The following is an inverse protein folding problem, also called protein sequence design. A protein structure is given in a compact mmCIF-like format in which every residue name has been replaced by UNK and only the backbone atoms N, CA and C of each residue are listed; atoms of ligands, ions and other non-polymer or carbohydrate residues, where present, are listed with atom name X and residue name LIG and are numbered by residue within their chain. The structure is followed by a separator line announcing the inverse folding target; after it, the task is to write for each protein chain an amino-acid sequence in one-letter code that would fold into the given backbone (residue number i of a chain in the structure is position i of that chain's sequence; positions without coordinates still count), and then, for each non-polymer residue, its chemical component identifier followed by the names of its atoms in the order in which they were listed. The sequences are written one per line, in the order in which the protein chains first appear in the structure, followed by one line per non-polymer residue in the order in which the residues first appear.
data_IF_719967747129
#
_entry.id   IF_719967747129
#
_cell.length_a   1.000
_cell.length_b   1.000
_cell.length_c   1.000
_cell.angle_alpha   90.00
_cell.angle_beta   90.00
_cell.angle_gamma   90.00
#
_symmetry.space_group_name_H-M   'P 1'
#
loop_
_entity.id
_entity.type
_entity.pdbx_description
1 polymer ?
#
# COMPACT_ATOMS: atom_id res chain seq x y z
N UNK A 1 38.79 2.08 -6.52
CA UNK A 1 38.27 0.87 -7.56
C UNK A 1 36.99 0.27 -7.77
N UNK A 2 36.16 0.62 -8.56
CA UNK A 2 34.68 0.75 -8.72
C UNK A 2 34.56 -0.84 -7.75
N UNK A 3 34.32 -1.85 -7.37
CA UNK A 3 33.51 -3.29 -6.99
C UNK A 3 32.78 -3.75 -7.26
N UNK A 4 32.85 -5.43 -8.18
CA UNK A 4 31.95 -6.01 -8.31
C UNK A 4 30.55 -6.51 -7.22
N UNK A 5 29.64 -6.23 -7.48
CA UNK A 5 28.57 -6.52 -6.49
C UNK A 5 27.09 -7.59 -7.49
N UNK A 6 26.67 -8.08 -6.18
CA UNK A 6 25.70 -8.82 -7.58
C UNK A 6 24.28 -8.60 -6.17
N UNK A 7 23.07 -8.14 -6.89
CA UNK A 7 22.54 -7.88 -6.22
C UNK A 7 20.52 -8.64 -6.17
N UNK A 8 21.01 -10.15 -5.54
CA UNK A 8 19.54 -11.32 -5.91
C UNK A 8 18.60 -10.80 -5.21
N UNK A 9 17.56 -10.00 -5.63
CA UNK A 9 16.05 -9.86 -5.59
C UNK A 9 16.26 -8.32 -6.14
N UNK A 10 14.70 -7.52 -6.81
CA UNK A 10 14.59 -6.32 -7.33
C UNK A 10 12.90 -5.73 -6.78
N UNK A 11 12.41 -6.23 -5.84
CA UNK A 11 11.07 -5.23 -5.19
C UNK A 11 12.30 -4.25 -5.08
N UNK A 12 11.68 -2.90 -4.67
CA UNK A 12 11.36 -1.41 -4.69
C UNK A 12 12.99 -0.91 -3.88
N UNK A 13 13.19 -1.31 -3.07
CA UNK A 13 14.63 -1.66 -2.19
C UNK A 13 15.80 -2.40 -3.04
N UNK A 14 15.49 -3.31 -3.37
CA UNK A 14 16.90 -3.79 -4.57
C UNK A 14 17.04 -2.55 -5.47
N UNK A 15 16.27 -2.19 -6.06
CA UNK A 15 16.31 -1.08 -6.86
C UNK A 15 16.56 0.13 -6.14
N UNK A 16 16.54 0.25 -4.81
CA UNK A 16 16.82 2.02 -4.07
C UNK A 16 18.37 1.16 -3.69
N UNK A 17 19.04 0.18 -3.52
CA UNK A 17 20.04 -0.27 -2.95
C UNK A 17 21.00 -0.33 -4.14
N UNK A 18 20.77 -0.61 -5.11
CA UNK A 18 21.03 -0.68 -6.23
C UNK A 18 21.54 0.98 -6.76
N UNK A 19 20.85 1.60 -6.39
CA UNK A 19 20.51 3.20 -6.59
C UNK A 19 21.65 3.86 -5.56
N UNK A 20 21.42 3.42 -4.54
CA UNK A 20 22.47 3.92 -3.30
C UNK A 20 24.10 3.29 -3.58
N UNK A 21 24.43 2.33 -3.83
CA UNK A 21 25.40 1.36 -4.09
C UNK A 21 26.24 1.82 -4.98
N UNK A 22 25.41 2.40 -6.07
CA UNK A 22 25.98 2.69 -7.38
C UNK A 22 26.29 4.13 -6.93
N UNK A 23 25.46 4.99 -6.48
CA UNK A 23 25.96 6.38 -6.31
C UNK A 23 27.26 6.64 -5.03
N UNK A 24 27.54 5.18 -4.31
CA UNK A 24 29.46 5.41 -3.94
C UNK A 24 30.47 5.24 -4.99
N UNK A 25 29.84 4.41 -5.82
CA UNK A 25 30.99 4.32 -7.13
C UNK A 25 30.88 2.47 -7.18
N UNK A 26 30.26 1.52 -7.01
CA UNK A 26 30.77 0.05 -7.39
C UNK A 26 29.63 -0.36 -8.41
N UNK A 27 30.21 -1.61 -9.04
CA UNK A 27 29.64 -1.98 -10.20
C UNK A 27 28.64 -3.14 -9.52
N UNK A 28 27.64 -3.24 -10.11
CA UNK A 28 26.20 -4.30 -9.09
C UNK A 28 25.70 -4.92 -10.28
N UNK A 29 25.07 -6.07 -9.94
CA UNK A 29 24.88 -7.42 -10.56
C UNK A 29 23.28 -8.12 -10.16
N UNK A 30 22.08 -7.56 -10.61
CA UNK A 30 20.82 -8.29 -9.50
C UNK A 30 20.08 -9.42 -10.19
N UNK A 31 19.54 -9.96 -9.13
CA UNK A 31 18.92 -11.17 -9.61
C UNK A 31 17.76 -11.91 -8.66
N UNK A 32 16.45 -11.43 -9.48
CA UNK A 32 15.36 -11.98 -8.38
C UNK A 32 14.53 -12.74 -8.88
N UNK A 33 13.44 -13.25 -8.05
CA UNK A 33 12.62 -14.15 -8.41
C UNK A 33 11.21 -13.71 -7.76
N UNK A 34 11.34 -13.33 -6.93
CA UNK A 34 9.52 -12.49 -6.55
C UNK A 34 9.41 -11.74 -5.95
N UNK A 35 8.68 -10.78 -6.32
CA UNK A 35 8.71 -9.08 -5.81
C UNK A 35 7.72 -8.57 -4.35
N UNK A 36 6.95 -9.87 -4.19
CA UNK A 36 5.98 -9.62 -3.00
C UNK A 36 6.54 -9.99 -2.29
N UNK A 37 5.24 -9.01 -0.43
CA UNK A 37 6.02 -9.20 0.57
C UNK A 37 4.66 -9.12 1.57
N UNK A 38 4.63 -9.61 2.03
CA UNK A 38 3.42 -9.62 3.67
C UNK A 38 3.73 -8.55 4.18
N UNK A 39 2.68 -7.90 3.97
CA UNK A 39 2.42 -6.21 4.83
C UNK A 39 3.25 -6.40 6.26
N UNK A 40 3.35 -7.51 7.00
CA UNK A 40 3.31 -7.58 8.59
C UNK A 40 4.77 -7.25 8.49
N UNK A 41 5.45 -8.17 8.44
CA UNK A 41 7.00 -8.65 7.34
C UNK A 41 7.53 -7.51 6.93
N UNK A 42 7.18 -6.74 6.04
CA UNK A 42 7.95 -5.83 5.50
C UNK A 42 8.06 -4.44 6.84
N UNK A 43 7.05 -4.55 7.20
CA UNK A 43 6.85 -3.08 8.00
C UNK A 43 7.73 -3.46 9.64
N UNK A 44 7.90 -4.66 9.66
CA UNK A 44 8.39 -4.85 10.88
C UNK A 44 9.62 -4.89 10.46
N UNK A 45 10.34 -5.37 9.49
CA UNK A 45 11.62 -4.82 9.02
C UNK A 45 11.93 -3.56 8.98
N UNK A 46 11.02 -2.82 8.06
CA UNK A 46 11.61 -1.44 8.08
C UNK A 46 11.42 -0.48 9.98
N UNK A 47 10.56 -1.07 10.37
CA UNK A 47 10.68 -0.44 11.68
C UNK A 47 11.80 -0.77 12.70
N UNK A 48 12.70 -2.28 12.32
CA UNK A 48 13.67 -2.55 12.86
C UNK A 48 14.60 -1.51 12.71
N UNK A 49 14.93 -1.79 11.17
CA UNK A 49 15.79 -1.15 10.37
C UNK A 49 15.82 0.42 11.08
N UNK A 50 14.67 1.19 10.67
CA UNK A 50 14.59 2.21 11.12
C UNK A 50 15.14 2.55 13.01
N UNK A 51 15.07 1.98 13.55
CA UNK A 51 14.88 1.89 15.48
C UNK A 51 16.36 1.44 15.47
N UNK A 52 17.08 0.83 14.59
CA UNK A 52 18.27 0.72 15.08
C UNK A 52 19.52 1.65 15.04
N UNK A 53 20.65 1.92 16.12
CA UNK A 53 20.96 3.23 15.51
C UNK A 53 22.19 3.09 14.35
N UNK A 54 22.35 3.94 14.09
CA UNK A 54 23.53 4.08 12.50
C UNK A 54 24.22 5.35 12.87
N UNK A 55 25.65 5.16 13.36
CA UNK A 55 26.07 6.06 13.36
C UNK A 55 26.89 6.42 11.77
N UNK A 56 26.94 7.70 11.82
CA UNK A 56 26.78 8.83 12.38
C UNK A 56 25.35 9.24 12.48
N UNK A 57 24.35 8.98 12.29
CA UNK A 57 23.19 9.52 11.60
C UNK A 57 22.39 9.71 13.16
N UNK A 58 21.64 10.30 13.68
CA UNK A 58 20.72 10.52 14.95
C UNK A 58 19.87 9.38 15.02
N UNK A 59 19.49 8.99 16.03
CA UNK A 59 18.71 7.44 16.56
C UNK A 59 16.91 8.61 15.93
N UNK A 60 16.59 7.60 15.44
CA UNK A 60 14.89 7.63 15.40
C UNK A 60 14.20 7.43 17.04
N UNK A 61 13.16 8.75 17.05
CA UNK A 61 12.33 8.70 18.33
C UNK A 61 11.08 7.85 17.83
N UNK A 62 10.40 6.52 18.54
CA UNK A 62 8.95 6.37 18.20
C UNK A 62 8.13 6.62 19.31
N UNK A 63 7.51 7.52 19.51
CA UNK A 63 6.43 8.29 20.53
C UNK A 63 5.05 6.96 20.21
N UNK A 64 4.76 5.89 20.86
CA UNK A 64 3.49 4.97 20.53
C UNK A 64 2.57 5.71 21.85
N UNK A 65 1.43 5.90 21.17
CA UNK A 65 0.34 5.52 21.78
C UNK A 65 -0.16 7.51 21.78
N UNK A 66 0.58 7.90 21.15
CA UNK A 66 0.41 9.33 21.21
C UNK A 66 -1.04 9.68 19.68
N UNK A 67 -1.91 9.49 19.97
CA UNK A 67 -3.10 10.01 18.32
C UNK A 67 -3.10 11.33 18.66
N UNK A 68 -2.41 11.82 17.51
CA UNK A 68 -2.71 13.16 17.05
C UNK A 68 -4.28 13.76 16.92
N UNK A 69 -4.24 14.73 17.39
CA UNK A 69 -6.15 15.18 17.07
C UNK A 69 -5.99 16.42 16.03
N UNK A 70 -4.88 16.89 16.32
CA UNK A 70 -4.85 18.51 15.03
C UNK A 70 -3.11 18.51 15.11
N UNK A 71 -2.87 19.88 13.80
CA UNK A 71 -1.88 20.38 13.90
C UNK A 71 -1.93 21.70 13.39
N UNK A 72 -1.06 22.79 13.22
CA UNK A 72 -0.47 24.41 12.65
C UNK A 72 0.32 23.68 11.86
N UNK A 73 0.17 23.68 10.37
CA UNK A 73 1.02 23.94 9.60
C UNK A 73 2.10 25.10 9.26
N UNK A 74 1.54 26.39 9.42
CA UNK A 74 2.17 27.38 9.84
C UNK A 74 3.55 27.29 10.69
N UNK A 75 3.19 26.53 12.04
CA UNK A 75 4.19 26.99 13.14
C UNK A 75 4.94 25.15 13.14
N UNK A 76 4.19 24.33 12.24
CA UNK A 76 5.34 23.23 12.48
C UNK A 76 4.68 22.42 13.74
N UNK A 77 3.51 22.58 14.26
CA UNK A 77 2.81 22.08 15.46
C UNK A 77 2.23 20.74 15.36
N UNK A 78 2.32 19.73 16.15
CA UNK A 78 1.06 18.77 16.54
C UNK A 78 0.90 18.49 17.74
N UNK A 79 -0.47 18.22 17.71
CA UNK A 79 -1.36 18.56 19.15
C UNK A 79 -1.76 16.87 19.41
N UNK A 80 -1.73 16.33 21.10
CA UNK A 80 -1.91 15.14 20.67
C UNK A 80 -3.25 14.51 21.62
N UNK A 81 -3.48 14.02 21.71
CA UNK A 81 -4.78 13.25 22.62
C UNK A 81 -4.77 13.75 24.56
N UNK A 82 -3.45 13.00 24.39
CA UNK A 82 -2.94 13.13 25.39
C UNK A 82 -2.63 14.29 26.50
N UNK A 83 -3.02 15.99 25.50
CA UNK A 83 -2.73 17.56 25.95
C UNK A 83 -1.02 17.47 25.45
N UNK A 84 -0.25 17.02 25.09
CA UNK A 84 1.08 17.16 24.93
C UNK A 84 0.93 17.42 23.27
N UNK A 85 1.82 18.71 23.34
CA UNK A 85 2.45 19.07 21.62
C UNK A 85 3.61 19.05 21.15
N UNK A 86 4.39 18.92 20.07
CA UNK A 86 5.36 18.81 20.00
C UNK A 86 5.48 19.72 18.37
N UNK A 87 6.57 20.57 18.55
CA UNK A 87 6.96 21.73 17.29
C UNK A 87 8.19 20.93 16.78
N UNK A 88 7.94 20.95 15.55
CA UNK A 88 9.72 20.95 14.89
C UNK A 88 9.63 21.85 13.58
N UNK A 89 10.61 21.66 12.62
CA UNK A 89 10.80 22.68 11.08
C UNK A 89 9.69 22.13 10.14
N UNK A 90 8.70 20.55 10.08
CA UNK A 90 8.37 20.55 8.83
C UNK A 90 7.42 19.37 9.89
N UNK A 91 6.07 18.75 8.75
CA UNK A 91 5.07 18.33 9.13
C UNK A 91 5.01 17.75 7.96
N UNK A 92 5.51 15.69 8.05
CA UNK A 92 5.06 14.82 7.19
C UNK A 92 3.39 14.13 7.67
N UNK A 93 2.96 14.27 6.73
CA UNK A 93 1.89 13.24 6.43
C UNK A 93 1.94 11.92 5.55
N UNK A 94 1.74 11.09 6.58
CA UNK A 94 1.45 9.61 6.33
C UNK A 94 0.68 8.82 7.00
N UNK A 95 -0.13 8.80 7.37
CA UNK A 95 -1.25 8.70 8.35
C UNK A 95 -2.40 8.13 7.33
N UNK A 96 -2.03 7.55 6.06
CA UNK A 96 -2.84 6.94 5.29
C UNK A 96 -4.18 7.11 4.22
N UNK A 97 -4.84 6.23 4.32
CA UNK A 97 -6.04 6.54 3.34
C UNK A 97 -7.76 7.78 4.46
N UNK A 98 -7.18 7.19 5.94
CA UNK A 98 -8.11 8.03 6.34
C UNK A 98 -7.40 9.53 7.31
N UNK A 99 -6.47 9.63 6.45
CA UNK A 99 -5.38 10.88 6.58
C UNK A 99 -6.56 11.96 7.52
N UNK A 100 -5.83 12.32 8.88
CA UNK A 100 -6.13 14.09 9.14
C UNK A 100 -5.34 14.40 8.70
N UNK A 101 -4.05 14.32 8.57
CA UNK A 101 -3.25 15.51 8.26
C UNK A 101 -3.39 16.33 6.87
N UNK A 102 -4.35 15.50 5.91
CA UNK A 102 -4.74 15.52 4.45
C UNK A 102 -5.66 16.98 4.61
N UNK A 103 -6.62 17.17 5.57
CA UNK A 103 -7.74 17.63 5.66
C UNK A 103 -6.82 19.50 5.86
N UNK A 104 -5.43 19.51 6.45
CA UNK A 104 -4.96 21.07 6.52
C UNK A 104 -3.91 21.06 5.31
N UNK A 105 -4.32 20.30 4.26
CA UNK A 105 -3.06 20.99 2.86
C UNK A 105 -4.65 20.95 1.84
N UNK A 106 -5.77 20.85 2.48
CA UNK A 106 -6.81 21.69 1.15
C UNK A 106 -7.46 22.80 1.91
N UNK A 107 -7.97 23.50 0.87
CA UNK A 107 -8.38 25.54 1.47
C UNK A 107 -9.87 25.04 1.63
N UNK A 108 -10.49 25.80 3.16
CA UNK A 108 -11.25 25.72 3.41
C UNK A 108 -12.73 25.06 3.27
N UNK A 109 -12.74 25.69 1.85
CA UNK A 109 -13.80 24.73 0.99
C UNK A 109 -13.99 23.56 0.52
N UNK A 110 -12.71 23.02 0.55
CA UNK A 110 -12.58 21.83 -0.48
C UNK A 110 -12.49 20.75 0.95
N UNK A 111 -12.84 19.47 0.68
CA UNK A 111 -13.02 18.53 1.65
C UNK A 111 -13.61 17.40 0.59
N UNK A 112 -11.86 16.88 -0.35
CA UNK A 112 -11.71 15.99 -0.74
C UNK A 112 -11.72 15.10 -0.12
N UNK A 113 -12.50 13.57 0.58
CA UNK A 113 -12.06 12.48 1.12
C UNK A 113 -12.55 11.31 0.24
N UNK A 114 -11.72 10.32 0.74
CA UNK A 114 -12.07 8.87 0.02
C UNK A 114 -13.41 8.69 0.20
N UNK A 115 -13.97 7.82 -1.05
CA UNK A 115 -14.98 7.25 -1.37
C UNK A 115 -15.25 5.89 -2.00
N UNK A 116 -16.33 4.69 -1.26
CA UNK A 116 -16.23 3.17 -1.71
C UNK A 116 -16.36 3.52 -3.44
N UNK A 117 -15.62 2.39 -3.82
CA UNK A 117 -15.46 2.30 -5.39
C UNK A 117 -16.70 1.38 -6.24
N UNK A 118 -17.22 0.92 -5.05
CA UNK A 118 -18.32 -0.16 -5.59
C UNK A 118 -17.78 -1.61 -5.58
N UNK A 119 -16.55 -1.65 -5.23
CA UNK A 119 -15.92 -3.07 -5.04
C UNK A 119 -15.21 -3.30 -3.57
N UNK A 120 -16.14 -4.31 -3.02
CA UNK A 120 -15.13 -4.77 -1.88
C UNK A 120 -14.07 -6.16 -2.09
N UNK A 121 -12.91 -6.38 -0.97
CA UNK A 121 -12.11 -7.80 -1.50
C UNK A 121 -12.17 -8.46 -0.19
N UNK A 122 -12.73 -10.28 -0.14
CA UNK A 122 -12.32 -10.69 1.00
C UNK A 122 -10.19 -11.08 0.48
N UNK A 123 -9.78 -10.92 1.45
CA UNK A 123 -8.41 -10.76 1.94
C UNK A 123 -8.45 -12.05 2.53
N UNK A 124 -7.61 -13.36 3.09
CA UNK A 124 -6.86 -14.18 3.24
C UNK A 124 -5.26 -14.93 2.67
N UNK A 125 -4.82 -15.79 3.86
CA UNK A 125 -3.64 -16.35 3.29
C UNK A 125 -3.59 -17.85 3.74
N UNK A 126 -3.06 -18.35 2.81
CA UNK A 126 -2.84 -20.12 2.68
C UNK A 126 -1.40 -20.69 2.85
N UNK A 127 -1.11 -21.50 3.36
CA UNK A 127 0.04 -21.63 3.04
C UNK A 127 0.41 -23.02 2.29
N UNK A 128 1.65 -22.32 1.12
CA UNK A 128 1.51 -22.85 0.04
C UNK A 128 1.57 -24.49 0.25
N UNK A 129 1.69 -25.18 1.16
CA UNK A 129 1.98 -26.25 1.80
C UNK A 129 0.67 -27.02 1.35
N UNK A 130 -0.37 -26.46 2.13
CA UNK A 130 -1.86 -26.98 2.18
C UNK A 130 -2.28 -26.77 0.97
N UNK A 131 -2.10 -25.88 -0.05
CA UNK A 131 -2.63 -25.76 -1.50
C UNK A 131 -2.36 -27.03 -2.03
N UNK A 132 -0.84 -27.29 -2.29
CA UNK A 132 -0.40 -28.24 -2.47
C UNK A 132 -0.68 -30.11 -2.06
N UNK A 133 -0.85 -30.24 -0.84
CA UNK A 133 -1.59 -31.40 -0.78
C UNK A 133 -2.93 -31.69 -1.17
N UNK A 134 -3.63 -30.94 -1.76
CA UNK A 134 -4.93 -31.00 -2.53
C UNK A 134 -4.68 -31.45 -4.26
N UNK A 135 -4.72 -32.28 -4.69
CA UNK A 135 -4.58 -32.52 -6.09
C UNK A 135 -5.37 -32.04 -7.17
N UNK A 136 -6.37 -31.51 -6.29
CA UNK A 136 -7.89 -30.40 -7.32
C UNK A 136 -6.53 -28.92 -7.35
N UNK A 137 -6.54 -28.36 -6.20
CA UNK A 137 -5.54 -26.98 -6.05
C UNK A 137 -4.06 -26.98 -6.21
N UNK A 138 -3.27 -28.23 -6.43
CA UNK A 138 -1.81 -28.16 -6.22
C UNK A 138 -1.01 -27.90 -8.11
N UNK A 139 -2.30 -28.25 -8.79
CA UNK A 139 -1.78 -28.02 -10.32
C UNK A 139 -2.11 -26.40 -10.72
N UNK A 140 -2.76 -25.44 -9.43
CA UNK A 140 -2.38 -24.25 -9.49
C UNK A 140 -1.24 -23.81 -9.22
N UNK A 141 -0.20 -23.93 -8.44
CA UNK A 141 1.01 -23.31 -7.78
C UNK A 141 1.89 -24.36 -7.56
N UNK A 142 1.75 -25.52 -8.72
CA UNK A 142 3.31 -25.76 -8.55
C UNK A 142 4.75 -24.91 -8.86
N UNK A 143 4.40 -24.27 -9.45
CA UNK A 143 5.86 -23.87 -9.87
C UNK A 143 6.25 -22.43 -8.69
N UNK A 144 6.94 -21.86 -8.36
CA UNK A 144 7.71 -20.80 -7.73
C UNK A 144 7.24 -19.72 -7.95
N UNK A 145 6.68 -18.56 -7.25
CA UNK A 145 6.49 -17.47 -7.60
C UNK A 145 5.11 -17.41 -8.80
N UNK A 146 4.12 -18.40 -8.70
CA UNK A 146 2.87 -18.35 -9.81
C UNK A 146 2.26 -17.14 -9.35
N UNK A 147 1.62 -15.85 -10.02
CA UNK A 147 0.92 -15.48 -9.98
C UNK A 147 -0.48 -15.91 -11.12
N UNK A 148 -1.39 -16.19 -10.10
CA UNK A 148 -2.87 -16.63 -10.66
C UNK A 148 -3.68 -15.45 -10.79
N UNK A 149 -5.00 -15.38 -11.93
CA UNK A 149 -5.75 -14.26 -12.02
C UNK A 149 -6.76 -15.17 -12.10
N UNK A 150 -8.23 -15.45 -11.79
CA UNK A 150 -9.28 -15.46 -12.59
C UNK A 150 -10.28 -14.58 -12.63
N UNK A 151 -11.15 -14.23 -13.51
CA UNK A 151 -11.70 -13.22 -14.11
C UNK A 151 -13.14 -13.65 -14.59
N UNK A 152 -13.94 -12.93 -13.50
CA UNK A 152 -15.68 -13.00 -13.76
C UNK A 152 -15.90 -11.34 -14.60
N UNK A 153 -17.37 -11.36 -14.98
CA UNK A 153 -17.91 -10.21 -15.20
C UNK A 153 -17.32 -8.78 -13.91
N UNK A 154 -17.69 -9.43 -12.95
CA UNK A 154 -17.88 -8.26 -12.26
C UNK A 154 -17.19 -8.86 -10.57
N UNK A 155 -15.89 -9.85 -10.89
CA UNK A 155 -14.91 -9.90 -9.95
C UNK A 155 -14.11 -11.20 -10.40
N UNK A 156 -13.42 -11.04 -9.24
CA UNK A 156 -11.90 -11.52 -9.60
C UNK A 156 -11.12 -11.67 -8.28
N UNK A 157 -10.42 -13.15 -8.57
CA UNK A 157 -9.59 -13.75 -7.67
C UNK A 157 -8.09 -13.39 -8.24
N UNK A 158 -7.36 -12.85 -7.02
CA UNK A 158 -6.03 -13.01 -7.67
C UNK A 158 -5.12 -13.35 -6.66
N UNK A 159 -4.17 -14.00 -6.88
CA UNK A 159 -3.32 -15.60 -6.06
C UNK A 159 -2.10 -15.22 -6.38
N UNK A 160 -1.06 -15.17 -4.92
CA UNK A 160 0.23 -14.66 -5.20
C UNK A 160 0.57 -15.21 -4.20
N UNK A 161 2.49 -15.87 -4.68
CA UNK A 161 3.02 -16.14 -3.13
C UNK A 161 3.75 -14.87 -2.44
N UNK A 162 3.92 -15.20 -1.67
CA UNK A 162 4.94 -14.21 -0.28
C UNK A 162 5.69 -14.45 0.65
N UNK A 163 6.39 -14.33 1.41
CA UNK A 163 7.13 -14.96 2.11
C UNK A 163 8.10 -15.88 1.64
N UNK A 164 8.87 -15.74 0.43
CA UNK A 164 9.61 -16.44 -0.15
C UNK A 164 8.79 -18.12 -0.21
N UNK A 165 7.78 -17.36 -0.87
CA UNK A 165 6.90 -19.09 -2.03
C UNK A 165 5.92 -19.50 -0.62
N UNK A 166 6.18 -18.72 0.70
CA UNK A 166 5.64 -20.27 2.05
C UNK A 166 3.89 -20.10 1.60
N UNK A 167 3.32 -18.35 1.66
CA UNK A 167 2.50 -18.45 1.95
C UNK A 167 1.89 -17.75 0.66
N UNK A 168 0.59 -18.18 0.36
CA UNK A 168 -0.26 -17.50 -0.66
C UNK A 168 -1.02 -16.01 -0.05
N UNK A 169 -1.00 -15.25 -0.78
CA UNK A 169 -1.75 -14.01 -0.11
C UNK A 169 -3.35 -14.46 -1.79
N UNK A 170 -4.71 -14.43 -1.22
CA UNK A 170 -6.00 -14.44 -1.89
C UNK A 170 -6.67 -12.50 -1.92
N UNK A 171 -6.96 -12.15 -2.67
CA UNK A 171 -7.99 -11.53 -3.01
C UNK A 171 -8.64 -11.83 -3.50
N UNK A 172 -10.07 -11.52 -3.49
CA UNK A 172 -11.10 -12.09 -3.98
C UNK A 172 -12.12 -10.96 -4.18
N UNK A 173 -12.01 -9.95 -5.08
CA UNK A 173 -12.55 -8.67 -5.43
C UNK A 173 -14.00 -8.94 -6.26
N UNK A 174 -15.55 -7.81 -5.24
CA UNK A 174 -16.43 -8.44 -5.78
C UNK A 174 -17.19 -7.30 -5.70
N UNK A 175 -18.61 -7.07 -6.19
CA UNK A 175 -19.42 -5.83 -5.66
C UNK A 175 -19.47 -5.69 -4.66
N UNK A 176 -19.53 -4.48 -3.58
CA UNK A 176 -19.35 -4.07 -2.59
C UNK A 176 -20.75 -4.76 -1.79
N UNK A 177 -22.20 -4.57 -2.14
CA UNK A 177 -23.21 -4.77 -1.91
C UNK A 177 -23.77 -6.18 -1.42
N UNK A 178 -22.48 -6.97 -2.30
CA UNK A 178 -22.72 -8.45 -1.96
C UNK A 178 -21.86 -9.00 -0.74
N UNK A 179 -21.74 -8.09 0.05
CA UNK A 179 -20.69 -8.02 1.40
C UNK A 179 -21.10 -7.37 2.51
N UNK A 180 -21.33 -6.47 2.21
CA UNK A 180 -21.91 -5.14 3.22
C UNK A 180 -22.63 -5.79 4.21
N UNK A 181 -22.33 -5.22 5.12
CA UNK A 181 -24.05 -5.21 6.53
C UNK A 181 -23.72 -3.97 6.95
N UNK A 182 -25.26 -3.76 7.45
CA UNK A 182 -25.64 -2.60 7.69
C UNK A 182 -25.02 -2.33 9.07
N UNK A 183 -24.31 -2.80 9.69
CA UNK A 183 -23.53 -2.97 10.82
C UNK A 183 -22.16 -2.76 10.76
N UNK A 184 -21.22 -2.64 9.42
CA UNK A 184 -19.98 -2.65 9.67
C UNK A 184 -18.93 -1.11 8.90
N UNK A 185 -19.49 -0.37 9.23
CA UNK A 185 -19.39 0.96 8.95
C UNK A 185 -17.61 1.61 9.13
N UNK A 186 -17.47 0.64 10.54
CA UNK A 186 -16.27 1.64 11.12
C UNK A 186 -15.74 0.23 11.87
N UNK A 187 -14.49 -0.46 10.60
CA UNK A 187 -13.46 -1.86 11.97
C UNK A 187 -12.93 -2.02 10.47
N UNK A 188 -11.57 -1.59 10.13
CA UNK A 188 -10.40 -2.53 10.16
C UNK A 188 -10.91 -3.90 10.47
N UNK A 189 -10.85 -4.66 9.05
CA UNK A 189 -10.68 -6.19 8.99
C UNK A 189 -11.71 -7.12 10.31
N UNK A 190 -12.79 -6.43 10.42
CA UNK A 190 -14.55 -7.99 10.70
C UNK A 190 -14.28 -8.50 9.82
N UNK A 191 -14.79 -10.03 10.51
CA UNK A 191 -14.10 -11.01 9.62
C UNK A 191 -15.29 -10.90 8.51
N UNK A 192 -15.09 -11.74 7.93
CA UNK A 192 -15.84 -11.87 6.63
C UNK A 192 -16.45 -13.42 6.63
N UNK A 193 -17.53 -13.68 6.41
CA UNK A 193 -18.36 -14.64 6.37
C UNK A 193 -17.56 -15.70 5.04
N UNK A 194 -17.12 -16.58 5.26
CA UNK A 194 -16.68 -17.60 4.66
C UNK A 194 -18.05 -18.39 3.56
N UNK A 195 -18.82 -18.34 4.29
CA UNK A 195 -20.53 -19.10 3.56
C UNK A 195 -20.91 -17.93 2.52
N UNK A 196 -20.68 -16.70 2.83
CA UNK A 196 -20.76 -15.33 1.63
C UNK A 196 -19.89 -15.55 0.53
N UNK A 197 -18.52 -15.75 1.05
CA UNK A 197 -17.47 -15.65 -0.01
C UNK A 197 -17.86 -16.93 -1.34
N UNK A 198 -18.08 -18.64 -0.50
CA UNK A 198 -18.53 -19.33 -1.22
C UNK A 198 -19.61 -18.89 -2.46
N UNK A 199 -20.47 -18.69 -1.79
CA UNK A 199 -21.50 -17.97 -2.36
C UNK A 199 -21.21 -17.22 -3.58
N UNK A 200 -20.36 -16.57 -3.10
CA UNK A 200 -20.41 -14.94 -4.24
C UNK A 200 -19.72 -15.81 -5.24
N UNK A 201 -19.09 -16.97 -4.93
CA UNK A 201 -17.76 -17.50 -6.65
C UNK A 201 -18.64 -18.69 -6.53
N UNK A 202 -19.81 -19.59 -6.33
CA UNK A 202 -20.51 -20.35 -6.38
C UNK A 202 -20.65 -20.88 -7.98
N UNK A 203 -20.56 -20.11 -8.89
CA UNK A 203 -20.73 -20.47 -10.30
C UNK A 203 -19.25 -20.59 -11.09
N UNK A 204 -17.87 -20.48 -10.06
CA UNK A 204 -17.01 -20.90 -10.73
C UNK A 204 -16.52 -22.26 -10.70
N UNK A 205 -15.02 -22.48 -11.15
CA UNK A 205 -15.03 -23.63 -11.51
C UNK A 205 -14.35 -24.32 -10.22
N UNK A 206 -14.65 -25.20 -9.97
CA UNK A 206 -14.53 -26.54 -9.02
C UNK A 206 -13.31 -26.67 -8.24
N UNK A 207 -12.04 -26.17 -8.65
CA UNK A 207 -10.77 -26.17 -8.11
C UNK A 207 -10.63 -24.97 -7.64
N UNK A 208 -10.74 -24.24 -7.99
CA UNK A 208 -10.82 -22.32 -7.67
C UNK A 208 -11.98 -22.90 -6.17
N UNK A 209 -12.96 -22.59 -6.34
CA UNK A 209 -13.66 -22.93 -5.43
C UNK A 209 -12.95 -24.09 -4.05
N UNK A 210 -12.42 -24.85 -4.35
CA UNK A 210 -11.73 -25.74 -3.29
C UNK A 210 -10.84 -24.72 -2.76
N UNK A 211 -10.01 -24.01 -3.46
CA UNK A 211 -8.58 -23.39 -2.56
C UNK A 211 -9.95 -21.75 -1.47
N UNK A 212 -10.67 -21.37 -2.04
CA UNK A 212 -11.32 -21.35 -1.28
C UNK A 212 -12.05 -21.47 0.07
N UNK A 213 -12.61 -22.63 -0.05
CA UNK A 213 -12.46 -23.70 0.97
C UNK A 213 -11.84 -23.92 2.01
N UNK A 214 -10.71 -23.59 1.47
CA UNK A 214 -9.32 -23.62 2.82
C UNK A 214 -9.17 -22.57 3.51
N UNK A 215 -9.92 -21.11 3.14
CA UNK A 215 -10.16 -20.27 4.02
C UNK A 215 -10.81 -20.41 5.65
N UNK A 216 -9.68 -19.81 6.58
CA UNK A 216 -10.32 -19.93 7.76
C UNK A 216 -11.61 -19.11 8.38
N UNK A 217 -12.89 -19.02 8.47
CA UNK A 217 -13.85 -18.22 9.42
C UNK A 217 -13.16 -17.91 10.56
N UNK A 218 -13.29 -16.38 10.42
CA UNK A 218 -13.29 -15.62 11.55
C UNK A 218 -13.45 -16.35 12.87
N UNK A 219 -12.84 -16.83 14.26
CA UNK A 219 -13.09 -17.24 15.67
C UNK A 219 -13.21 -15.88 16.28
N UNK A 220 -13.96 -15.46 17.05
CA UNK A 220 -14.30 -14.45 18.09
C UNK A 220 -12.13 -14.09 18.99
N UNK A 221 -11.51 -15.38 18.84
CA UNK A 221 -10.14 -15.02 19.31
C UNK A 221 -9.16 -15.08 18.55
N UNK A 222 -9.46 -15.24 17.15
CA UNK A 222 -8.73 -15.42 15.77
C UNK A 222 -8.33 -14.03 14.84
N UNK A 223 -8.85 -12.88 15.15
CA UNK A 223 -9.42 -11.90 14.53
C UNK A 223 -7.77 -11.16 13.85
N UNK A 224 -6.89 -11.48 14.58
CA UNK A 224 -5.24 -10.97 14.18
C UNK A 224 -4.12 -12.03 13.96
N UNK A 225 -4.93 -13.63 13.67
CA UNK A 225 -4.14 -14.99 13.37
C UNK A 225 -4.38 -14.55 11.54
N UNK A 226 -2.95 -15.22 11.68
CA UNK A 226 -2.59 -15.29 10.11
C UNK A 226 -3.20 -16.29 9.37
N UNK A 227 -3.94 -15.64 8.45
CA UNK A 227 -4.69 -16.78 7.67
C UNK A 227 -6.75 -16.65 8.05
N UNK A 228 -6.71 -15.68 8.34
CA UNK A 228 -8.34 -15.32 9.17
C UNK A 228 -8.72 -14.36 7.69
N UNK A 229 -9.91 -15.11 7.19
CA UNK A 229 -11.20 -14.08 6.55
C UNK A 229 -11.30 -13.01 6.77
N UNK A 230 -11.06 -12.10 5.93
CA UNK A 230 -11.04 -10.65 5.95
C UNK A 230 -12.35 -9.61 4.96
N UNK A 231 -12.95 -8.99 4.91
CA UNK A 231 -13.54 -8.16 3.59
C UNK A 231 -13.22 -6.77 3.94
N UNK A 232 -12.60 -6.31 3.38
CA UNK A 232 -12.15 -4.92 2.74
C UNK A 232 -13.00 -4.17 2.15
N UNK A 233 -13.41 -2.85 1.96
CA UNK A 233 -14.20 -1.29 1.39
C UNK A 233 -13.08 -1.48 0.64
N UNK A 234 -12.91 -1.72 -1.00
CA UNK A 234 -11.86 -0.53 -1.51
C UNK A 234 -12.27 0.66 -1.68
N UNK A 235 -11.67 1.62 -1.06
CA UNK A 235 -11.60 3.27 -1.46
C UNK A 235 -11.12 3.75 -2.33
N UNK A 236 -11.75 4.45 -3.00
CA UNK A 236 -11.19 5.75 -4.22
C UNK A 236 -11.14 7.15 -3.78
N UNK A 237 -10.56 8.46 -4.23
CA UNK A 237 -10.10 9.59 -4.11
C UNK A 237 -9.99 10.01 -4.99
N UNK A 238 -10.61 11.20 -4.97
CA UNK A 238 -10.25 11.84 -6.36
C UNK A 238 -9.06 12.70 -6.01
N UNK A 239 -8.25 13.28 -7.17
CA UNK A 239 -6.66 13.89 -7.15
C UNK A 239 -6.66 14.71 -6.22
N UNK A 240 -5.74 14.99 -5.52
CA UNK A 240 -5.49 16.40 -4.49
C UNK A 240 -4.84 17.20 -5.68
N UNK A 241 -5.30 18.45 -5.42
CA UNK A 241 -4.88 19.81 -6.17
C UNK A 241 -3.59 19.92 -5.73
N UNK A 242 -3.32 19.50 -4.44
CA UNK A 242 -1.48 19.76 -3.65
C UNK A 242 -1.42 18.82 -2.74
N UNK A 243 -0.09 18.41 -2.42
CA UNK A 243 0.34 17.37 -1.35
C UNK A 243 0.91 18.52 -0.23
N UNK A 244 0.95 19.70 -0.96
CA UNK A 244 1.45 20.74 0.16
C UNK A 244 0.94 21.51 0.46
N UNK A 245 1.38 22.59 1.90
CA UNK A 245 0.73 23.65 2.33
C UNK A 245 1.65 24.18 3.56
N UNK A 246 1.92 25.33 3.21
CA UNK A 246 3.29 25.82 4.23
C UNK A 246 4.05 24.79 4.66
N UNK A 247 4.37 24.18 6.03
CA UNK A 247 5.12 23.65 6.37
C UNK A 247 4.63 22.22 6.40
N UNK A 248 3.71 21.96 5.63
CA UNK A 248 3.35 20.65 5.79
C UNK A 248 3.41 19.86 4.10
N UNK A 249 3.59 18.61 4.49
CA UNK A 249 3.77 17.81 3.36
C UNK A 249 2.96 16.56 3.36
N UNK A 250 2.04 16.10 2.50
CA UNK A 250 1.47 14.49 2.34
C UNK A 250 2.33 13.13 1.35
N UNK A 251 2.26 12.35 1.73
CA UNK A 251 2.70 11.25 0.92
C UNK A 251 2.20 9.65 1.38
N UNK A 252 2.05 8.74 0.28
CA UNK A 252 1.58 7.27 0.17
C UNK A 252 0.03 7.54 0.26
N UNK A 253 -1.09 6.86 0.86
CA UNK A 253 -2.00 6.72 1.07
C UNK A 253 -2.82 8.03 1.56
N UNK A 254 -1.99 9.14 1.91
CA UNK A 254 -2.56 10.27 3.04
C UNK A 254 -2.69 11.45 1.82
N UNK A 255 -2.20 11.21 0.61
CA UNK A 255 -1.62 11.96 -0.35
C UNK A 255 -2.38 11.10 -1.83
N UNK A 256 -2.50 9.74 -1.93
CA UNK A 256 -2.83 9.36 -3.01
C UNK A 256 -3.01 7.98 -2.98
N UNK A 257 -4.13 7.63 -2.25
CA UNK A 257 -4.43 5.92 -2.07
C UNK A 257 -5.20 5.56 -3.39
N UNK A 258 -4.61 4.40 -3.79
CA UNK A 258 -5.04 3.43 -5.22
C UNK A 258 -5.96 2.43 -4.81
N UNK A 259 -6.54 2.11 -5.96
CA UNK A 259 -6.88 1.01 -6.10
C UNK A 259 -6.34 -0.40 -6.34
N UNK A 260 -6.74 -1.45 -5.68
CA UNK A 260 -5.09 -2.44 -5.43
C UNK A 260 -4.71 -3.14 -6.64
N UNK A 261 -5.49 -2.69 -7.61
CA UNK A 261 -5.49 -3.29 -9.27
C UNK A 261 -3.98 -3.75 -9.81
N UNK A 262 -3.32 -2.61 -9.26
CA UNK A 262 -2.01 -2.47 -10.00
C UNK A 262 -0.68 -2.68 -8.54
N UNK A 263 -1.06 -3.05 -7.36
CA UNK A 263 -0.12 -3.43 -6.68
C UNK A 263 0.85 -2.02 -6.23
N UNK A 264 0.60 -0.84 -7.18
CA UNK A 264 1.50 0.35 -6.79
C UNK A 264 1.37 1.21 -5.91
N UNK A 265 0.45 1.25 -4.89
CA UNK A 265 0.56 1.53 -3.73
C UNK A 265 1.97 1.62 -2.77
N UNK A 266 2.03 1.24 -2.04
CA UNK A 266 3.51 0.35 -1.64
C UNK A 266 4.53 1.02 -2.76
N UNK A 267 4.76 1.48 -3.77
CA UNK A 267 5.74 1.40 -4.57
C UNK A 267 5.81 3.15 -4.66
N UNK A 268 4.82 3.38 -5.12
CA UNK A 268 4.63 5.00 -5.33
C UNK A 268 4.75 5.54 -3.45
N UNK A 269 4.79 5.36 -2.17
CA UNK A 269 4.90 5.88 -1.10
C UNK A 269 5.95 5.75 -0.89
N UNK A 270 7.12 4.72 -1.40
CA UNK A 270 8.29 4.92 -1.15
C UNK A 270 8.87 5.53 -2.06
N UNK A 271 8.82 5.54 -3.02
CA UNK A 271 9.18 6.66 -4.22
C UNK A 271 9.15 8.32 -3.68
N UNK A 272 8.03 8.53 -2.93
CA UNK A 272 7.52 10.04 -2.59
C UNK A 272 9.13 9.96 -1.19
N UNK A 273 9.25 8.77 -0.25
CA UNK A 273 9.83 9.16 0.75
C UNK A 273 11.54 9.06 -0.27
N UNK A 274 11.62 8.30 -1.03
CA UNK A 274 13.26 8.78 -1.61
C UNK A 274 13.31 10.10 -2.27
N UNK A 275 12.28 10.47 -2.92
CA UNK A 275 12.25 12.38 -3.49
C UNK A 275 12.09 13.04 -2.11
N UNK A 276 11.33 12.98 -1.16
CA UNK A 276 11.56 13.97 -0.03
C UNK A 276 12.81 13.68 0.60
N UNK A 277 13.73 12.52 0.55
CA UNK A 277 14.75 12.48 0.98
C UNK A 277 16.05 13.26 0.54
N UNK A 278 15.38 13.22 -1.50
CA UNK A 278 16.68 13.73 -2.46
C UNK A 278 16.62 15.01 -2.14
N UNK A 279 14.80 15.50 -1.88
CA UNK A 279 14.97 17.19 -2.13
C UNK A 279 15.27 17.83 -0.49
N UNK A 280 15.82 17.29 0.62
CA UNK A 280 15.78 17.59 2.04
C UNK A 280 16.99 17.00 2.42
N UNK A 281 18.82 17.08 1.72
CA UNK A 281 19.81 16.56 2.17
C UNK A 281 19.80 17.79 3.52
N UNK A 282 20.71 17.21 4.18
CA UNK A 282 21.35 17.50 5.80
C UNK A 282 22.21 19.13 5.75
N UNK A 283 21.86 19.78 5.34
CA UNK A 283 22.33 21.21 4.82
C UNK A 283 21.18 22.19 4.22
N UNK A 284 19.76 21.77 4.33
CA UNK A 284 19.03 22.41 4.15
C UNK A 284 19.03 23.22 5.27
N UNK A 285 18.33 24.35 4.84
CA UNK A 285 17.96 26.11 5.82
C UNK A 285 16.37 26.34 6.06
N UNK A 286 16.52 26.54 7.31
CA UNK A 286 14.71 26.35 7.34
C UNK A 286 13.97 27.40 6.11
N UNK A 287 14.56 28.44 6.33
CA UNK A 287 14.09 29.58 5.08
C UNK A 287 13.90 28.63 3.86
N UNK A 288 14.42 27.51 3.03
CA UNK A 288 14.24 26.77 1.73
C UNK A 288 12.99 25.87 2.22
N UNK A 289 12.57 25.66 3.45
CA UNK A 289 11.49 24.24 3.50
C UNK A 289 10.65 24.36 2.47
N UNK A 290 9.96 24.93 2.13
CA UNK A 290 8.38 25.59 1.50
C UNK A 290 9.07 25.53 0.17
N UNK A 291 9.63 25.97 -0.25
CA UNK A 291 10.11 25.58 -1.67
C UNK A 291 10.63 24.28 -2.08
N UNK A 292 11.42 23.63 -1.37
CA UNK A 292 11.84 22.26 -1.30
C UNK A 292 10.81 21.61 -0.97
N UNK A 293 9.65 21.74 -0.48
CA UNK A 293 8.01 21.11 -0.55
C UNK A 293 7.42 21.09 -1.47
N UNK A 294 7.60 22.38 -2.55
CA UNK A 294 7.13 22.83 -3.44
C UNK A 294 7.59 21.68 -4.42
N UNK A 295 9.30 21.73 -4.61
CA UNK A 295 9.82 20.98 -5.93
C UNK A 295 9.81 19.30 -5.99
N UNK A 296 9.31 19.10 -4.35
CA UNK A 296 8.80 17.40 -4.34
C UNK A 296 7.40 17.33 -4.77
N UNK A 297 6.41 18.12 -4.46
CA UNK A 297 5.28 18.04 -5.03
C UNK A 297 5.11 17.97 -6.53
N UNK A 298 5.94 18.79 -6.93
CA UNK A 298 6.09 19.00 -8.63
C UNK A 298 7.16 17.89 -9.15
N UNK A 299 7.49 17.31 -8.42
CA UNK A 299 8.18 16.16 -8.96
C UNK A 299 7.03 14.44 -8.69
N UNK A 300 6.56 14.82 -7.89
CA UNK A 300 5.65 13.38 -7.31
C UNK A 300 4.01 13.60 -7.83
N UNK A 301 3.43 14.80 -7.85
CA UNK A 301 1.83 14.62 -8.09
C UNK A 301 1.56 14.41 -9.33
N UNK A 302 1.95 14.43 -10.68
CA UNK A 302 2.00 14.49 -11.77
C UNK A 302 1.46 12.58 -12.03
N UNK A 303 3.10 12.31 -11.71
CA UNK A 303 2.71 10.21 -11.29
C UNK A 303 2.17 9.75 -10.45
N UNK A 304 1.82 10.36 -9.27
CA UNK A 304 0.64 9.92 -8.43
C UNK A 304 -0.28 9.74 -8.95
N UNK A 305 -0.59 10.92 -9.72
CA UNK A 305 -2.66 10.87 -10.06
C UNK A 305 -2.38 9.99 -11.37
N UNK A 306 -1.59 9.98 -12.16
CA UNK A 306 -1.58 8.95 -13.51
C UNK A 306 -2.12 7.26 -12.66
N UNK A 307 -0.69 7.42 -11.66
CA UNK A 307 -1.33 6.10 -11.28
C UNK A 307 -2.71 5.97 -10.53
N UNK A 308 -3.53 6.52 -10.01
CA UNK A 308 -4.50 6.59 -9.72
C UNK A 308 -5.51 6.81 -10.83
N UNK A 309 -5.46 6.75 -11.56
CA UNK A 309 -6.62 6.98 -12.95
C UNK A 309 -5.82 5.67 -13.33
N UNK A 310 -5.08 5.08 -13.71
CA UNK A 310 -4.87 3.84 -14.49
C UNK A 310 -5.21 2.87 -13.45
N UNK A 311 -4.64 2.95 -11.93
CA UNK A 311 -5.88 1.84 -11.03
C UNK A 311 -7.38 1.78 -11.55
N UNK A 312 -8.05 3.11 -11.49
CA UNK A 312 -9.12 2.73 -11.73
C UNK A 312 -9.80 2.27 -13.38
N UNK A 313 -8.93 2.48 -14.06
CA UNK A 313 -9.26 1.86 -15.49
C UNK A 313 -9.01 0.34 -15.53
N UNK A 314 -7.93 0.03 -14.38
CA UNK A 314 -7.95 -1.40 -14.52
C UNK A 314 -8.59 -2.23 -13.57
N UNK A 315 -9.88 -1.41 -12.93
CA UNK A 315 -10.61 -1.52 -12.11
C UNK A 315 -12.21 -2.19 -12.51
N UNK A 316 -11.84 -1.35 -13.50
CA UNK A 316 -13.40 -1.54 -14.17
C UNK A 316 -13.76 -3.11 -14.73
N UNK A 317 -14.68 -3.39 -14.83
CA UNK A 317 -15.70 -4.74 -14.96
C UNK A 317 -15.54 -4.49 -16.60
N UNK A 318 -15.50 -5.97 -17.34
CA UNK A 318 -15.28 -6.29 -18.86
C UNK A 318 -17.01 -5.29 -19.55
N UNK A 319 -16.66 -3.89 -20.37
CA UNK A 319 -18.11 -3.68 -20.81
C UNK A 319 -18.04 -2.27 -20.59
N UNK A 320 -17.35 -1.83 -19.21
CA UNK A 320 -17.44 -0.77 -18.71
C UNK A 320 -16.33 0.53 -18.99
N UNK A 321 -17.34 1.58 -19.98
CA UNK A 321 -16.47 2.84 -20.73
C UNK A 321 -15.85 2.48 -22.62
N UNK A 322 -14.87 3.64 -22.65
CA UNK A 322 -14.11 3.18 -23.73
C UNK A 322 -12.82 2.90 -23.51
N UNK A 323 -12.23 2.05 -24.11
CA UNK A 323 -10.86 1.42 -24.16
C UNK A 323 -10.03 3.04 -24.22
N UNK A 324 -9.13 3.14 -23.35
CA UNK A 324 -8.38 3.92 -22.77
C UNK A 324 -7.27 3.54 -23.46
N UNK A 325 -6.58 4.38 -24.08
CA UNK A 325 -4.90 4.30 -24.33
C UNK A 325 -4.23 5.78 -23.53
N UNK A 326 -3.41 4.85 -22.28
CA UNK A 326 -2.91 6.05 -21.42
C UNK A 326 -1.23 5.79 -21.72
N UNK A 327 -0.72 6.40 -22.20
CA UNK A 327 1.03 6.57 -22.77
C UNK A 327 1.53 6.74 -21.36
N UNK A 328 1.62 5.70 -20.46
CA UNK A 328 2.70 6.00 -19.37
C UNK A 328 3.83 6.64 -18.63
N UNK A 329 4.61 6.82 -20.29
CA UNK A 329 6.28 7.88 -20.68
C UNK A 329 5.66 9.37 -21.00
N UNK A 330 4.51 9.64 -21.14
CA UNK A 330 4.12 10.86 -21.78
C UNK A 330 3.70 11.83 -20.32
N UNK A 331 4.46 12.94 -19.98
CA UNK A 331 4.58 13.90 -18.32
C UNK A 331 2.89 14.36 -18.72
#
# INVERSE_FOLDING_TARGET
MPLKILIIGAGIGGLTAAIALREQGHEITMTEYTSTAHRVQLHSHLKSKALTPSPPNLPITLLTSHKVTTLDPVTSTVYFSNGISHTGDLIIGADGVHSLTRSFTQAPSSSIKPFPSGKSAYRFLLTRASVLSNPKTAKHMQKEGELIMWFGTDRRVVVYPTSSNSLLNFVCIHPDALSESEKNWEGWGKGGSKENLLKIYESWDEDMLEMLKMARSPTSSDINTTGTLKVWRLLDMHPLPNFTRENLVLLGDAAHPYLPHQGQGAGSAIEDAAALAVVFPGDVKEEEIQERLKLYENIRIGRAHRIQEFSRILGRDPGEGNDVVVDIRKP
#
